data_IF_570972280263
#
_entry.id   IF_570972280263
#
_cell.length_a   1.000
_cell.length_b   1.000
_cell.length_c   1.000
_cell.angle_alpha   90.00
_cell.angle_beta   90.00
_cell.angle_gamma   90.00
#
_symmetry.space_group_name_H-M   'P 1'
#
loop_
_entity.id
_entity.type
_entity.pdbx_description
1 polymer ?
#
# COMPACT_ATOMS: atom_id res chain seq x y z
N UNK A 1 -7.16 -8.31 -6.31
CA UNK A 1 -6.50 -9.63 -5.39
C UNK A 1 -6.90 -8.32 -4.35
N UNK A 2 -5.64 -7.25 -4.67
CA UNK A 2 -5.52 -6.16 -3.16
C UNK A 2 -6.83 -5.56 -2.76
N UNK A 3 -7.48 -5.15 -3.55
CA UNK A 3 -8.32 -4.43 -3.40
C UNK A 3 -9.71 -5.32 -2.07
N UNK A 4 -9.95 -6.62 -2.64
CA UNK A 4 -10.65 -7.58 -1.32
C UNK A 4 -10.22 -7.99 -0.46
N UNK A 5 -8.59 -7.90 -0.59
CA UNK A 5 -7.83 -8.51 0.66
C UNK A 5 -8.19 -6.90 1.34
N UNK A 6 -8.19 -5.54 1.15
CA UNK A 6 -8.40 -4.45 1.80
C UNK A 6 -9.58 -4.14 2.39
N UNK A 7 -10.71 -4.57 1.42
CA UNK A 7 -12.27 -4.86 1.74
C UNK A 7 -12.73 -5.31 3.20
N UNK A 8 -12.00 -6.58 2.42
CA UNK A 8 -12.44 -7.78 3.62
C UNK A 8 -10.98 -7.43 4.92
N UNK A 9 -10.15 -7.16 5.34
CA UNK A 9 -9.18 -6.62 6.14
C UNK A 9 -10.17 -5.70 7.14
N UNK A 10 -10.95 -4.49 6.34
CA UNK A 10 -11.38 -3.37 7.02
C UNK A 10 -12.73 -3.38 7.14
N UNK A 11 -13.70 -4.44 7.14
CA UNK A 11 -14.81 -4.92 6.81
C UNK A 11 -15.69 -3.65 5.38
N UNK A 12 -14.91 -2.77 4.78
CA UNK A 12 -15.25 -1.70 4.14
C UNK A 12 -15.75 -2.20 2.43
N UNK A 13 -16.49 -1.28 1.89
CA UNK A 13 -16.51 -1.78 0.50
C UNK A 13 -16.18 -0.49 -0.54
N UNK A 14 -15.19 -0.87 -1.30
CA UNK A 14 -14.62 0.47 -1.64
C UNK A 14 -15.62 0.63 -3.56
N UNK A 15 -15.08 1.45 -4.31
CA UNK A 15 -15.56 2.01 -5.60
C UNK A 15 -14.09 2.18 -6.25
N UNK A 16 -14.23 1.53 -7.21
CA UNK A 16 -13.04 1.84 -8.34
C UNK A 16 -13.06 3.21 -9.14
N UNK A 17 -11.43 3.51 -9.16
CA UNK A 17 -11.57 4.77 -9.60
C UNK A 17 -11.11 4.27 -10.66
N UNK A 18 -11.86 5.67 -11.46
CA UNK A 18 -10.65 5.84 -13.37
C UNK A 18 -10.09 7.05 -13.21
N UNK A 19 -9.08 7.49 -12.16
CA UNK A 19 -8.53 8.38 -11.62
C UNK A 19 -6.68 8.06 -11.84
N UNK A 20 -6.44 8.37 -12.86
CA UNK A 20 -4.66 7.92 -12.85
C UNK A 20 -3.99 8.49 -11.13
N UNK A 21 -3.31 7.23 -10.99
CA UNK A 21 -2.61 7.06 -9.29
C UNK A 21 -3.22 6.66 -8.18
N UNK A 22 -4.64 6.53 -8.44
CA UNK A 22 -5.55 6.51 -7.51
C UNK A 22 -6.46 5.09 -7.91
N UNK A 23 -6.12 4.12 -7.30
CA UNK A 23 -6.66 2.32 -7.00
C UNK A 23 -8.28 2.57 -6.69
N UNK A 24 -8.93 2.74 -5.70
CA UNK A 24 -10.05 3.05 -5.59
C UNK A 24 -10.54 4.48 -4.55
N UNK A 25 -11.97 4.56 -4.63
CA UNK A 25 -12.19 5.53 -3.44
C UNK A 25 -12.96 4.83 -2.18
N UNK A 26 -12.88 5.46 -1.17
CA UNK A 26 -13.21 5.32 0.33
C UNK A 26 -14.65 6.22 0.18
N UNK A 27 -15.87 6.34 0.12
CA UNK A 27 -16.76 7.52 0.49
C UNK A 27 -16.92 7.77 1.96
N UNK A 28 -16.15 6.59 2.75
CA UNK A 28 -16.56 6.95 4.57
C UNK A 28 -15.17 7.72 5.39
N UNK A 29 -14.69 8.58 4.46
CA UNK A 29 -13.65 9.36 5.30
C UNK A 29 -11.88 8.76 4.62
N UNK A 30 -11.80 7.86 4.14
CA UNK A 30 -10.54 7.56 3.35
C UNK A 30 -10.41 8.49 1.83
N UNK A 31 -11.18 8.36 1.14
CA UNK A 31 -10.99 9.65 -0.12
C UNK A 31 -10.24 8.53 -1.26
N UNK A 32 -9.55 8.94 -1.74
CA UNK A 32 -8.73 8.65 -3.19
C UNK A 32 -7.58 7.84 -2.43
N UNK A 33 -8.12 6.37 -2.67
CA UNK A 33 -6.74 5.72 -1.99
C UNK A 33 -6.23 4.87 -3.22
N UNK A 34 -4.93 4.69 -2.49
CA UNK A 34 -4.15 4.14 -3.22
C UNK A 34 -3.37 2.41 -2.30
N UNK A 35 -3.52 1.59 -3.60
CA UNK A 35 -3.42 -0.14 -2.66
C UNK A 35 -1.63 -0.35 -3.13
N UNK A 36 -0.77 -0.69 -2.41
CA UNK A 36 0.65 -1.17 -2.55
C UNK A 36 0.86 -2.80 -2.21
N UNK A 37 1.25 -3.51 -2.52
CA UNK A 37 1.76 -4.85 -2.08
C UNK A 37 0.43 -5.94 -2.30
N UNK A 38 0.78 -6.71 -2.10
CA UNK A 38 1.34 -7.76 -1.32
C UNK A 38 2.66 -7.84 -1.45
N UNK A 39 3.87 -7.86 -1.34
CA UNK A 39 5.21 -7.98 -1.57
C UNK A 39 5.61 -9.57 -1.66
N UNK A 40 4.50 -10.18 -2.46
CA UNK A 40 5.09 -11.96 -2.90
C UNK A 40 5.23 -12.05 -4.40
N UNK A 41 6.24 -12.85 -4.60
CA UNK A 41 6.01 -13.15 -5.80
C UNK A 41 4.99 -13.98 -6.52
N UNK A 42 5.18 -14.70 -7.83
CA UNK A 42 4.06 -15.56 -8.57
C UNK A 42 3.90 -17.08 -8.03
N UNK A 43 4.25 -16.81 -6.55
CA UNK A 43 4.52 -18.25 -6.15
C UNK A 43 3.80 -18.41 -4.62
N UNK A 44 3.51 -16.98 -4.73
CA UNK A 44 3.19 -16.54 -3.18
C UNK A 44 4.09 -16.77 -1.97
N UNK A 45 5.01 -16.83 -2.30
CA UNK A 45 6.27 -16.25 -1.34
C UNK A 45 7.10 -14.99 -1.66
N UNK A 46 7.39 -15.08 -0.19
CA UNK A 46 8.35 -13.66 -0.07
C UNK A 46 9.14 -13.33 -0.95
N UNK A 47 9.24 -12.00 -1.74
CA UNK A 47 10.24 -11.34 -2.53
C UNK A 47 11.43 -11.05 -1.79
N UNK A 48 12.62 -11.06 -2.93
CA UNK A 48 13.74 -11.47 -1.94
C UNK A 48 14.24 -9.96 -1.55
N UNK A 49 15.15 -10.01 -0.15
CA UNK A 49 15.34 -8.50 0.52
C UNK A 49 15.37 -7.78 -0.76
N UNK A 50 16.51 -8.08 -1.87
CA UNK A 50 16.77 -6.95 -3.09
C UNK A 50 15.36 -6.40 -3.63
N UNK A 51 14.73 -7.28 -3.88
CA UNK A 51 13.50 -6.94 -4.61
C UNK A 51 12.39 -6.28 -3.93
N UNK A 52 12.28 -6.07 -2.32
CA UNK A 52 11.37 -5.83 -1.69
C UNK A 52 12.25 -4.74 -1.19
N UNK A 53 13.40 -4.15 -1.18
CA UNK A 53 13.95 -3.00 -0.89
C UNK A 53 14.14 -1.66 -2.15
N UNK A 54 14.26 -2.41 -3.55
CA UNK A 54 13.25 -1.97 -4.49
C UNK A 54 11.77 -1.35 -4.29
N UNK A 55 11.10 -2.31 -4.38
CA UNK A 55 9.78 -2.18 -4.41
C UNK A 55 9.05 -0.61 -2.90
N UNK A 56 10.20 -0.77 -1.73
CA UNK A 56 10.01 0.35 -0.48
C UNK A 56 10.36 1.46 -1.03
N UNK A 57 11.71 1.93 -1.79
CA UNK A 57 11.62 2.82 -2.72
C UNK A 57 11.05 3.44 -3.30
N UNK A 58 10.04 2.60 -4.18
CA UNK A 58 9.20 2.81 -5.38
C UNK A 58 8.24 3.24 -4.55
N UNK A 59 7.32 3.07 -3.03
CA UNK A 59 6.36 3.17 -2.95
C UNK A 59 6.68 4.53 -1.96
N UNK A 60 8.09 4.61 -1.42
CA UNK A 60 8.19 6.06 -0.88
C UNK A 60 8.15 6.93 -1.62
N UNK A 61 8.83 6.99 -3.08
CA UNK A 61 8.55 7.75 -3.67
C UNK A 61 7.19 8.21 -4.33
N UNK A 62 6.12 6.71 -4.63
CA UNK A 62 4.92 7.36 -4.66
C UNK A 62 4.36 7.91 -4.26
N UNK A 63 4.08 7.97 -2.57
CA UNK A 63 3.35 8.68 -1.83
C UNK A 63 4.12 9.60 -1.88
N UNK A 64 5.33 9.89 -1.46
CA UNK A 64 5.94 11.33 -1.89
C UNK A 64 5.18 12.31 -2.63
N UNK A 65 5.17 11.44 -4.31
CA UNK A 65 4.59 12.22 -5.55
C UNK A 65 3.70 12.29 -5.84
N UNK A 66 2.81 11.78 -5.78
CA UNK A 66 1.30 11.31 -5.81
C UNK A 66 0.69 12.16 -4.88
N UNK A 67 -0.01 13.18 -5.45
CA UNK A 67 -0.72 14.41 -4.76
C UNK A 67 -2.42 13.83 -5.23
N UNK A 68 -2.84 12.92 -6.07
CA UNK A 68 -4.46 12.35 -6.15
C UNK A 68 -4.18 11.87 -5.31
N UNK A 69 -3.83 11.19 -4.17
CA UNK A 69 -3.93 10.01 -3.38
C UNK A 69 -4.09 10.86 -1.68
N UNK A 70 -5.27 10.91 -1.28
CA UNK A 70 -5.56 10.82 0.02
C UNK A 70 -5.19 9.81 0.83
N UNK A 71 -4.99 8.84 0.95
CA UNK A 71 -4.97 7.95 1.99
C UNK A 71 -3.99 6.28 1.10
N UNK A 72 -3.05 6.01 1.79
CA UNK A 72 -2.32 4.97 0.71
C UNK A 72 -2.41 3.57 2.07
N UNK A 73 -3.29 2.12 1.46
CA UNK A 73 -2.89 1.18 2.12
C UNK A 73 -1.79 0.89 1.25
N UNK A 74 -0.90 0.17 2.42
CA UNK A 74 0.42 -1.21 2.58
C UNK A 74 -0.17 -2.24 2.59
N UNK A 75 -0.39 -3.02 1.75
CA UNK A 75 0.07 -4.73 2.50
C UNK A 75 1.35 -5.22 2.65
N UNK A 76 1.66 -4.89 3.88
CA UNK A 76 2.92 -5.52 4.19
C UNK A 76 3.35 -7.14 3.86
N UNK A 77 2.44 -8.17 3.55
CA UNK A 77 2.39 -9.75 3.39
C UNK A 77 3.74 -10.09 2.61
N UNK A 78 4.31 -10.36 3.30
CA UNK A 78 5.38 -10.67 2.46
C UNK A 78 7.16 -10.29 2.52
N UNK A 79 6.83 -8.90 3.52
CA UNK A 79 7.92 -8.32 3.73
C UNK A 79 8.75 -8.95 5.05
N UNK A 80 9.90 -8.85 4.79
CA UNK A 80 10.79 -8.87 6.57
C UNK A 80 10.50 -7.33 7.15
N UNK A 81 11.12 -7.94 8.02
CA UNK A 81 10.93 -6.68 9.29
C UNK A 81 11.50 -5.41 8.93
N UNK A 82 12.84 -5.83 8.34
CA UNK A 82 13.90 -4.89 8.12
C UNK A 82 13.51 -3.69 7.10
N UNK A 83 12.60 -4.63 5.74
CA UNK A 83 12.02 -3.52 4.92
C UNK A 83 10.71 -2.88 5.17
N UNK A 84 9.67 -3.46 5.93
CA UNK A 84 9.08 -2.78 6.96
C UNK A 84 9.23 -1.64 7.53
N UNK A 85 10.38 -1.66 8.19
CA UNK A 85 10.85 -0.93 8.88
C UNK A 85 11.39 0.51 8.15
N UNK A 86 12.15 0.34 7.35
CA UNK A 86 12.78 1.04 6.36
C UNK A 86 11.58 2.12 5.57
N UNK A 87 10.38 0.71 5.35
CA UNK A 87 9.16 1.71 4.75
C UNK A 87 8.74 2.89 5.40
N UNK A 88 8.59 2.02 7.31
CA UNK A 88 7.52 3.24 7.76
C UNK A 88 8.27 4.27 8.17
N UNK A 89 10.10 4.32 8.36
CA UNK A 89 10.89 5.67 8.16
C UNK A 89 11.00 6.38 6.93
N UNK A 90 10.44 5.55 5.57
CA UNK A 90 10.89 6.66 4.69
C UNK A 90 9.34 7.51 4.28
N UNK A 91 8.15 6.71 4.71
CA UNK A 91 7.12 7.88 4.67
C UNK A 91 6.27 8.37 5.80
N UNK A 92 7.28 8.19 7.14
CA UNK A 92 6.82 9.40 8.69
C UNK A 92 6.32 10.32 8.15
N UNK A 93 7.06 10.71 7.67
CA UNK A 93 6.34 12.33 7.23
C UNK A 93 5.47 12.84 5.79
N UNK A 94 5.13 11.83 5.41
CA UNK A 94 3.94 12.11 4.67
C UNK A 94 2.75 12.77 4.83
N UNK A 95 2.38 14.04 3.85
CA UNK A 95 0.96 14.51 4.42
C UNK A 95 0.29 13.48 4.49
N UNK A 96 -0.06 12.47 2.95
CA UNK A 96 -1.48 11.87 3.10
C UNK A 96 -1.33 10.50 4.46
N UNK A 97 -2.34 10.20 4.62
CA UNK A 97 -3.06 8.90 5.63
C UNK A 97 -2.14 7.65 4.95
N UNK A 98 -1.55 7.04 5.54
CA UNK A 98 -0.57 6.15 5.33
C UNK A 98 -1.48 4.68 6.08
N UNK A 99 -1.92 3.49 5.96
CA UNK A 99 -2.50 2.62 6.69
C UNK A 99 -1.65 1.44 6.24
N UNK A 100 -0.98 0.70 7.15
CA UNK A 100 -0.36 -0.46 7.01
C UNK A 100 -1.36 -1.31 7.56
N UNK A 101 -1.14 -2.79 6.72
CA UNK A 101 -1.69 -4.13 6.57
C UNK A 101 -0.68 -5.11 6.62
N UNK A 102 -1.57 -6.23 7.40
CA UNK A 102 -0.87 -7.47 6.53
C UNK A 102 -1.96 -8.24 6.88
N UNK A 103 -2.21 -9.06 5.49
CA UNK A 103 -2.89 -10.06 5.60
C UNK A 103 -2.64 -11.26 6.32
N UNK A 104 -3.92 -11.87 6.51
CA UNK A 104 -3.48 -13.73 7.44
C UNK A 104 -2.70 -14.68 6.26
#
# INVERSE_FOLDING_TARGET
MAISRAEKTFGKAFQLSTTEGVDIIDLSGWGNVSLKGPFLNGDLEPLTDTQQMKAVSNVAKHIQQNTAVDTHIIDTTGMSTAAEETLRQAVRNANQRIIFMRGD
#
